data_IF_789307651638
#
_entry.id   IF_789307651638
#
_cell.length_a   1.000
_cell.length_b   1.000
_cell.length_c   1.000
_cell.angle_alpha   90.00
_cell.angle_beta   90.00
_cell.angle_gamma   90.00
#
_symmetry.space_group_name_H-M   'P 1'
#
loop_
_entity.id
_entity.type
_entity.pdbx_description
1 polymer ?
#
# COMPACT_ATOMS: atom_id res chain seq x y z
N UNK A 1 -11.73 -4.46 29.32
CA UNK A 1 -10.93 -4.93 28.11
C UNK A 1 -10.69 -3.45 26.99
N UNK A 2 -9.55 -3.08 27.19
CA UNK A 2 -9.30 -1.59 26.19
C UNK A 2 -8.83 -2.89 24.92
N UNK A 3 -10.07 -2.35 23.65
CA UNK A 3 -9.63 -2.98 22.18
C UNK A 3 -8.39 -2.18 22.29
N UNK A 4 -7.21 -2.73 21.95
CA UNK A 4 -6.13 -2.49 21.18
C UNK A 4 -6.44 -2.34 19.68
N UNK A 5 -6.02 -1.07 19.14
CA UNK A 5 -6.84 -0.74 17.65
C UNK A 5 -5.86 -1.79 16.75
N UNK A 6 -6.90 -2.59 15.92
CA UNK A 6 -6.16 -3.32 15.05
C UNK A 6 -5.37 -2.92 14.29
N UNK A 7 -4.19 -3.13 14.24
CA UNK A 7 -3.51 -2.41 12.95
C UNK A 7 -3.82 -2.82 11.94
N UNK A 8 -3.67 -2.26 10.66
CA UNK A 8 -4.07 -2.89 9.02
C UNK A 8 -2.35 -2.84 8.93
N UNK A 9 -2.01 -4.03 8.51
CA UNK A 9 -0.43 -4.15 8.02
C UNK A 9 -0.77 -4.44 6.79
N UNK A 10 -0.21 -3.93 6.03
CA UNK A 10 -0.27 -4.05 4.70
C UNK A 10 0.45 -4.43 3.91
N UNK A 11 0.18 -5.61 3.30
CA UNK A 11 1.17 -6.85 2.71
C UNK A 11 1.40 -6.62 1.53
N UNK A 12 2.41 -5.94 1.13
CA UNK A 12 2.76 -5.95 -0.30
C UNK A 12 2.84 -7.39 -1.11
N UNK A 13 2.91 -8.34 -0.82
CA UNK A 13 3.38 -9.65 -1.48
C UNK A 13 1.58 -10.01 -1.07
N UNK A 14 0.29 -9.51 -1.43
CA UNK A 14 -1.02 -9.82 -1.58
C UNK A 14 -0.88 -9.83 -3.20
N UNK A 15 -1.43 -11.08 -3.42
CA UNK A 15 -2.37 -10.93 -4.71
C UNK A 15 -3.83 -11.92 -4.13
N UNK A 16 -4.94 -10.62 -5.02
CA UNK A 16 -6.28 -10.40 -4.58
C UNK A 16 -6.79 -9.67 -5.93
N UNK A 17 -8.40 -10.63 -6.17
CA UNK A 17 -8.93 -10.07 -7.32
C UNK A 17 -9.69 -8.62 -6.85
N UNK A 18 -9.76 -8.57 -5.99
CA UNK A 18 -10.77 -6.88 -5.48
C UNK A 18 -9.66 -5.72 -5.33
N UNK A 19 -9.92 -4.95 -6.54
CA UNK A 19 -8.96 -3.93 -5.84
C UNK A 19 -9.54 -3.04 -5.07
N UNK A 20 -11.29 -2.62 -4.78
CA UNK A 20 -11.87 -1.86 -4.01
C UNK A 20 -11.37 -2.45 -2.31
N UNK A 21 -11.09 -3.92 -1.83
CA UNK A 21 -10.55 -4.57 -0.88
C UNK A 21 -9.48 -4.28 -0.37
N UNK A 22 -8.26 -4.48 -1.74
CA UNK A 22 -6.99 -3.93 -1.35
C UNK A 22 -6.87 -2.36 -1.34
N UNK A 23 -7.42 -1.77 -1.51
CA UNK A 23 -7.31 -0.16 -1.32
C UNK A 23 -8.10 0.25 0.05
N UNK A 24 -8.90 -0.60 0.40
CA UNK A 24 -9.37 -0.87 1.72
C UNK A 24 -8.35 -0.38 2.62
N UNK A 25 -7.53 -1.57 2.81
CA UNK A 25 -6.36 -2.06 3.78
C UNK A 25 -5.46 -1.38 3.65
N UNK A 26 -5.06 -0.40 2.23
CA UNK A 26 -3.93 0.57 2.13
C UNK A 26 -4.15 1.51 2.77
N UNK A 27 -4.82 1.86 3.61
CA UNK A 27 -5.20 3.46 4.37
C UNK A 27 -4.15 3.11 5.43
N UNK A 28 -3.67 4.59 5.60
CA UNK A 28 -2.46 4.81 6.43
C UNK A 28 -3.50 4.85 7.89
N UNK A 29 -2.10 4.64 8.62
CA UNK A 29 -2.69 4.62 10.12
C UNK A 29 -3.25 5.99 10.90
N UNK A 30 -2.04 6.98 10.49
CA UNK A 30 -2.47 8.76 10.64
C UNK A 30 -2.36 9.14 9.48
N UNK A 31 -3.07 10.38 9.13
CA UNK A 31 -3.70 11.21 8.83
C UNK A 31 -2.97 12.19 8.92
N UNK A 32 -2.29 12.76 9.11
CA UNK A 32 -1.87 14.17 9.85
C UNK A 32 -0.96 15.02 8.53
N UNK A 33 0.30 15.52 9.03
CA UNK A 33 1.28 16.48 8.03
C UNK A 33 2.21 15.26 7.58
N UNK A 34 2.10 13.85 7.75
CA UNK A 34 2.81 12.64 7.82
C UNK A 34 1.57 11.65 7.66
N UNK A 35 2.04 10.71 6.43
CA UNK A 35 1.30 9.59 6.33
C UNK A 35 2.07 8.26 7.22
N UNK A 36 1.56 7.67 8.27
CA UNK A 36 2.46 5.72 8.86
C UNK A 36 1.52 5.11 8.23
N UNK A 37 2.32 4.17 7.14
CA UNK A 37 2.12 3.26 6.88
C UNK A 37 3.18 1.69 7.70
N UNK A 38 2.35 0.66 7.62
CA UNK A 38 2.99 -0.42 8.14
C UNK A 38 3.13 -1.58 6.95
N UNK A 39 4.23 -1.96 6.36
CA UNK A 39 3.97 -2.38 4.87
C UNK A 39 4.89 -4.13 5.33
N UNK A 40 4.12 -4.80 5.04
CA UNK A 40 5.24 -6.51 4.95
C UNK A 40 5.19 -6.81 3.73
N UNK A 41 6.73 -6.24 3.42
CA UNK A 41 7.54 -6.92 1.95
C UNK A 41 8.51 -7.67 2.41
N UNK A 42 8.39 -8.97 1.60
CA UNK A 42 9.29 -9.81 1.66
C UNK A 42 9.88 -10.67 2.97
N UNK A 43 8.78 -10.99 3.92
CA UNK A 43 8.74 -11.63 5.14
C UNK A 43 9.15 -10.32 6.32
N UNK A 44 9.78 -8.88 5.87
CA UNK A 44 10.20 -7.88 6.26
C UNK A 44 9.14 -6.96 6.58
N UNK A 45 9.06 -6.31 8.25
CA UNK A 45 8.18 -5.12 8.54
C UNK A 45 9.04 -4.46 8.42
N UNK A 46 8.32 -3.35 7.72
CA UNK A 46 8.54 -1.71 7.57
C UNK A 46 7.91 -0.87 8.47
N UNK A 47 8.17 0.40 8.81
CA UNK A 47 7.06 1.47 9.40
C UNK A 47 7.55 2.65 8.12
N UNK A 48 6.65 3.10 7.84
CA UNK A 48 6.56 3.93 6.60
C UNK A 48 5.98 5.22 6.80
N UNK A 49 6.71 5.91 7.25
CA UNK A 49 6.69 7.68 7.01
C UNK A 49 6.70 8.28 5.50
N UNK A 50 5.43 8.46 5.10
CA UNK A 50 5.32 9.67 4.14
C UNK A 50 5.05 10.71 4.03
N UNK A 51 5.55 11.95 4.05
CA UNK A 51 5.29 13.26 4.01
C UNK A 51 4.33 13.97 2.94
N UNK A 52 3.30 14.41 3.47
CA UNK A 52 2.03 14.79 2.60
C UNK A 52 1.02 13.79 2.66
N UNK A 53 -0.26 14.58 2.12
CA UNK A 53 -1.52 13.84 2.19
C UNK A 53 -1.33 12.82 1.11
N UNK A 54 -1.96 11.47 1.31
CA UNK A 54 -1.92 10.01 0.44
C UNK A 54 -3.44 11.11 -0.89
N UNK A 55 -2.96 10.88 -1.80
CA UNK A 55 -3.65 11.02 -2.85
C UNK A 55 -3.73 9.18 -3.77
N UNK A 56 -5.53 9.12 -3.93
CA UNK A 56 -5.33 7.81 -4.81
C UNK A 56 -5.22 7.71 -6.18
N UNK A 57 -4.81 7.86 -7.35
CA UNK A 57 -5.23 7.79 -8.47
C UNK A 57 -5.60 6.95 -8.80
N UNK A 58 -6.39 6.77 -9.90
CA UNK A 58 -6.80 5.64 -10.73
C UNK A 58 -6.17 6.07 -12.46
N UNK A 59 -6.12 4.63 -12.83
CA UNK A 59 -5.93 4.82 -14.25
C UNK A 59 -6.40 3.41 -15.28
N UNK A 60 -6.41 3.75 -16.40
CA UNK A 60 -7.03 2.08 -17.46
C UNK A 60 -5.79 1.73 -18.06
N UNK A 61 -5.54 0.49 -18.01
CA UNK A 61 -4.43 0.12 -19.00
C UNK A 61 -5.29 -0.62 -20.30
N UNK A 62 -4.97 -0.67 -21.39
CA UNK A 62 -5.29 -1.46 -22.43
C UNK A 62 -4.77 -2.35 -22.61
N UNK A 63 -5.07 -3.93 -22.65
CA UNK A 63 -4.21 -5.06 -22.72
C UNK A 63 -5.08 -5.95 -24.06
N UNK A 64 -3.77 -6.51 -24.40
CA UNK A 64 -4.79 -7.85 -25.17
C UNK A 64 -4.86 -9.12 -24.30
N UNK A 65 -6.23 -9.74 -24.01
CA UNK A 65 -5.78 -10.77 -23.22
C UNK A 65 -5.53 -12.12 -24.48
N UNK A 66 -4.50 -12.32 -24.33
CA UNK A 66 -3.59 -13.61 -25.25
C UNK A 66 -4.43 -14.74 -25.72
N UNK A 67 -5.66 -14.73 -24.63
CA UNK A 67 -6.46 -16.21 -24.73
C UNK A 67 -8.00 -15.69 -25.63
N UNK A 68 -8.16 -14.60 -25.85
CA UNK A 68 -9.38 -14.26 -26.32
C UNK A 68 -9.15 -13.61 -27.66
N UNK A 69 -7.92 -12.62 -27.53
CA UNK A 69 -7.51 -11.55 -28.56
C UNK A 69 -8.34 -10.66 -28.32
N UNK A 70 -8.93 -9.66 -27.04
CA UNK A 70 -9.91 -9.07 -27.15
C UNK A 70 -8.79 -7.90 -26.20
N UNK A 71 -9.37 -6.81 -26.42
CA UNK A 71 -8.11 -5.49 -26.08
C UNK A 71 -9.68 -5.45 -24.72
N UNK A 72 -9.19 -5.79 -23.73
CA UNK A 72 -9.54 -5.36 -22.36
C UNK A 72 -9.31 -4.20 -21.58
N UNK A 73 -9.99 -3.39 -20.84
CA UNK A 73 -9.78 -1.85 -20.51
C UNK A 73 -9.21 -2.62 -18.57
N UNK A 74 -7.91 -2.99 -18.06
CA UNK A 74 -7.77 -3.61 -16.52
C UNK A 74 -8.04 -2.04 -15.50
N UNK A 75 -8.40 -1.50 -15.22
CA UNK A 75 -8.37 -0.62 -14.20
C UNK A 75 -7.11 -1.04 -12.99
N UNK A 76 -6.39 0.10 -12.32
CA UNK A 76 -4.95 -0.03 -11.88
C UNK A 76 -5.21 1.17 -10.75
N UNK A 77 -4.72 1.24 -9.73
CA UNK A 77 -4.39 2.54 -8.75
C UNK A 77 -2.79 2.71 -8.07
N UNK A 78 -2.50 3.71 -8.26
CA UNK A 78 -1.58 4.35 -7.32
C UNK A 78 -1.99 5.31 -6.31
N UNK A 79 -0.98 4.82 -5.31
CA UNK A 79 -0.96 6.16 -4.03
C UNK A 79 0.07 6.56 -4.11
N UNK A 80 -0.24 8.09 -3.82
CA UNK A 80 0.68 9.64 -4.26
C UNK A 80 1.24 9.98 -3.19
N UNK A 81 1.89 10.98 -2.68
CA UNK A 81 2.77 11.60 -2.01
C UNK A 81 2.88 12.33 -2.83
N UNK A 82 2.48 13.87 -2.48
CA UNK A 82 2.88 14.71 -3.54
C UNK A 82 2.98 14.69 -4.99
N UNK A 83 4.03 14.44 -5.16
CA UNK A 83 3.87 14.44 -6.82
C UNK A 83 4.98 13.03 -7.30
N UNK A 84 5.15 12.05 -6.16
CA UNK A 84 5.68 11.04 -6.31
C UNK A 84 4.58 9.98 -6.07
N UNK A 85 4.86 8.78 -6.82
CA UNK A 85 4.22 7.27 -6.67
C UNK A 85 4.56 6.38 -5.35
N UNK A 86 3.75 6.21 -4.56
CA UNK A 86 4.84 5.33 -3.32
C UNK A 86 4.03 3.74 -3.48
N UNK A 87 2.75 3.59 -3.68
CA UNK A 87 2.49 2.08 -4.04
C UNK A 87 1.90 2.32 -5.13
N UNK A 88 1.88 1.24 -5.78
CA UNK A 88 0.83 1.03 -6.90
C UNK A 88 0.69 -0.45 -6.99
N UNK A 89 -0.66 -0.62 -7.47
CA UNK A 89 -1.32 -1.36 -7.40
C UNK A 89 -2.32 -1.86 -8.98
N UNK A 90 -1.28 -2.85 -9.27
CA UNK A 90 -1.51 -3.09 -10.79
C UNK A 90 -1.92 -4.94 -11.13
N UNK A 91 -2.14 -5.24 -11.96
CA UNK A 91 -2.64 -6.46 -12.98
C UNK A 91 -1.66 -7.01 -13.04
N UNK A 92 -1.31 -8.38 -12.62
CA UNK A 92 -0.80 -9.22 -13.22
C UNK A 92 -1.23 -10.56 -13.58
N UNK A 93 -1.68 -11.04 -14.54
CA UNK A 93 -2.04 -12.44 -15.15
C UNK A 93 -3.44 -12.02 -14.36
N UNK A 94 -4.39 -12.81 -13.82
CA UNK A 94 -5.45 -12.94 -13.48
C UNK A 94 -5.88 -12.31 -12.11
N UNK A 95 -4.40 -11.84 -11.35
CA UNK A 95 -4.67 -11.01 -10.03
C UNK A 95 -4.17 -9.53 -9.86
N UNK A 96 -4.51 -8.95 -9.29
CA UNK A 96 -3.96 -7.68 -8.56
C UNK A 96 -2.40 -8.22 -8.11
N UNK A 97 -1.70 -7.30 -7.96
CA UNK A 97 -0.56 -7.13 -6.46
C UNK A 97 -0.37 -5.77 -6.51
N UNK A 98 0.52 -5.54 -5.49
CA UNK A 98 0.98 -4.74 -4.86
C UNK A 98 2.27 -4.71 -5.00
N UNK A 99 3.13 -2.92 -5.16
CA UNK A 99 4.42 -3.08 -5.00
C UNK A 99 4.49 -2.07 -4.10
N UNK A 100 5.60 -1.61 -3.77
CA UNK A 100 6.21 -0.11 -3.01
C UNK A 100 7.28 0.46 -4.33
N UNK A 101 7.30 1.38 -4.23
CA UNK A 101 8.19 2.50 -4.84
C UNK A 101 8.85 3.49 -4.11
N UNK A 102 10.14 3.22 -3.81
CA UNK A 102 10.91 4.19 -3.61
C UNK A 102 10.61 5.43 -3.68
N UNK A 103 11.21 7.19 -3.03
CA UNK A 103 10.82 7.86 -3.20
C UNK A 103 11.51 8.57 -1.88
N UNK A 104 12.00 9.89 -2.23
CA UNK A 104 12.71 10.55 -1.42
C UNK A 104 11.55 11.35 -0.13
N UNK A 105 10.24 11.18 -0.88
CA UNK A 105 9.20 11.61 0.22
C UNK A 105 8.89 10.98 1.59
N UNK A 106 9.76 9.82 1.67
CA UNK A 106 9.38 8.56 2.22
C UNK A 106 10.68 8.14 2.93
N UNK A 107 9.96 7.68 4.08
CA UNK A 107 11.50 7.07 4.96
C UNK A 107 10.88 5.21 5.81
N UNK A 108 11.61 4.86 5.18
CA UNK A 108 11.43 3.24 5.22
C UNK A 108 12.19 2.81 6.64
N UNK A 109 11.95 2.37 7.82
CA UNK A 109 12.63 1.91 8.72
C UNK A 109 12.16 0.29 8.97
N UNK A 110 13.11 -0.26 9.24
CA UNK A 110 12.75 -1.82 9.56
C UNK A 110 12.79 -2.33 10.76
N UNK A 111 11.28 -2.70 11.20
CA UNK A 111 11.31 -3.36 12.19
C UNK A 111 11.12 -4.24 12.54
N UNK A 112 10.78 -4.72 13.80
CA UNK A 112 10.88 -6.16 14.38
C UNK A 112 9.52 -6.66 13.96
N UNK A 113 9.53 -7.76 13.43
CA UNK A 113 8.11 -8.49 13.51
C UNK A 113 7.08 -8.68 14.47
N UNK A 114 7.94 -9.24 15.47
CA UNK A 114 7.33 -9.32 17.07
C UNK A 114 6.51 -7.93 17.76
N UNK A 115 7.42 -6.96 17.16
CA UNK A 115 7.02 -5.26 17.94
C UNK A 115 5.94 -4.87 17.70
N UNK A 116 5.00 -4.38 18.34
CA UNK A 116 4.11 -3.49 18.19
C UNK A 116 4.45 -2.19 18.22
N UNK A 117 4.88 -1.26 16.85
CA UNK A 117 5.22 -0.16 16.66
C UNK A 117 4.72 0.90 17.21
N UNK A 118 3.65 0.94 17.62
CA UNK A 118 2.56 2.09 18.19
C UNK A 118 3.06 2.65 19.10
N UNK A 119 3.50 1.48 20.43
CA UNK A 119 4.50 1.56 21.58
C UNK A 119 5.31 2.58 21.75
N UNK A 120 6.27 2.75 20.38
CA UNK A 120 7.25 3.33 20.58
C UNK A 120 6.82 4.96 20.30
N UNK A 121 5.54 5.20 18.63
CA UNK A 121 5.18 6.89 19.37
C UNK A 121 3.43 7.07 19.77
N UNK A 122 3.80 6.84 20.65
CA UNK A 122 2.35 6.90 21.79
C UNK A 122 3.07 6.97 23.05
N UNK A 123 4.88 7.16 22.93
CA UNK A 123 4.76 7.69 24.40
C UNK A 123 4.65 9.23 24.69
N UNK A 124 4.03 9.73 25.62
CA UNK A 124 3.54 11.03 26.23
C UNK A 124 5.03 11.15 27.07
#
# INVERSE_FOLDING_TARGET
>A
MNKHPMLNIISTDMKSRNIKSILKRIKPLIKNKVSLYIIFENNTKYIVLAYDKPVTRYYKRKTIDYLSGLTINLKEASIIHGNKVFIQIYWDGTYFRIKTIDSPLIIKIVADINNNPLEYFMVK
#
